data_IF_043557892385
#
_entry.id   IF_043557892385
#
_cell.length_a   1.000
_cell.length_b   1.000
_cell.length_c   1.000
_cell.angle_alpha   90.00
_cell.angle_beta   90.00
_cell.angle_gamma   90.00
#
_symmetry.space_group_name_H-M   'P 1'
#
loop_
_entity.id
_entity.type
_entity.pdbx_description
1 polymer ?
#
# COMPACT_ATOMS: atom_id res chain seq x y z
N UNK A 1 -0.43 19.71 -32.57
CA UNK A 1 0.12 18.32 -31.79
C UNK A 1 1.29 18.07 -32.38
N UNK A 2 2.46 18.28 -32.06
CA UNK A 2 3.81 17.63 -32.26
C UNK A 2 4.24 16.25 -32.18
N UNK A 3 4.55 15.14 -32.69
CA UNK A 3 4.77 14.01 -32.60
C UNK A 3 5.58 13.97 -31.48
N UNK A 4 6.66 14.46 -31.12
CA UNK A 4 7.07 14.62 -29.28
C UNK A 4 6.49 14.80 -28.61
N UNK A 5 5.21 15.63 -28.52
CA UNK A 5 4.22 15.71 -27.46
C UNK A 5 3.46 14.36 -27.23
N UNK A 6 3.12 13.62 -28.62
CA UNK A 6 2.48 12.85 -28.66
C UNK A 6 2.93 11.33 -27.79
N UNK A 7 4.29 11.60 -28.20
CA UNK A 7 5.39 9.94 -27.44
C UNK A 7 5.71 10.58 -25.91
N UNK A 8 5.79 11.66 -25.65
CA UNK A 8 5.79 12.54 -24.26
C UNK A 8 4.36 11.84 -23.57
N UNK A 9 3.10 12.16 -24.09
CA UNK A 9 1.68 11.73 -23.62
C UNK A 9 2.05 9.99 -23.27
N UNK A 10 2.36 8.86 -24.15
CA UNK A 10 2.17 7.85 -24.17
C UNK A 10 3.30 7.03 -23.09
N UNK A 11 4.27 7.83 -23.03
CA UNK A 11 5.37 7.79 -21.76
C UNK A 11 4.68 7.89 -20.76
N UNK A 12 4.28 9.24 -20.42
CA UNK A 12 3.52 9.71 -19.25
C UNK A 12 2.04 8.94 -18.88
N UNK A 13 1.55 8.26 -19.96
CA UNK A 13 0.30 7.20 -19.41
C UNK A 13 0.68 5.62 -19.56
N UNK A 14 2.20 5.46 -19.69
CA UNK A 14 2.56 4.00 -19.01
C UNK A 14 3.30 4.05 -17.81
N UNK A 15 3.99 5.27 -17.62
CA UNK A 15 3.96 5.39 -15.91
C UNK A 15 3.23 5.41 -15.16
N UNK A 16 1.99 6.45 -15.59
CA UNK A 16 0.93 6.52 -14.43
C UNK A 16 0.32 4.89 -14.22
N UNK A 17 0.13 4.07 -15.48
CA UNK A 17 -0.64 2.76 -15.40
C UNK A 17 0.99 1.83 -14.55
N UNK A 18 1.87 2.06 -14.39
CA UNK A 18 2.87 1.55 -13.74
C UNK A 18 2.73 1.57 -12.18
N UNK A 19 2.34 2.93 -11.50
CA UNK A 19 2.65 3.93 -10.38
C UNK A 19 1.17 3.16 -10.05
N UNK A 20 -0.11 3.26 -10.99
CA UNK A 20 -1.05 2.85 -10.21
C UNK A 20 -1.21 1.27 -9.82
N UNK A 21 -0.84 0.48 -10.53
CA UNK A 21 -0.65 -0.87 -10.12
C UNK A 21 0.39 -1.25 -8.96
N UNK A 22 1.10 -0.29 -8.81
CA UNK A 22 2.05 -0.19 -7.30
C UNK A 22 1.21 0.31 -6.18
N UNK A 23 0.36 1.07 -6.25
CA UNK A 23 -0.48 1.77 -5.53
C UNK A 23 -1.57 0.42 -5.05
N UNK A 24 -1.78 -0.26 -5.88
CA UNK A 24 -2.99 -1.23 -6.03
C UNK A 24 -2.44 -2.31 -5.07
N UNK A 25 -0.97 -2.96 -5.19
CA UNK A 25 -0.26 -3.79 -4.38
C UNK A 25 0.05 -3.09 -2.74
N UNK A 26 0.77 -1.91 -2.68
CA UNK A 26 0.27 -1.87 -1.81
C UNK A 26 -0.22 -1.54 -0.79
N UNK A 27 -1.57 -1.08 -1.39
CA UNK A 27 -3.13 -1.38 -0.65
C UNK A 27 -2.93 -2.31 -0.18
N UNK A 28 -3.20 -3.40 -1.02
CA UNK A 28 -3.59 -4.96 -0.95
C UNK A 28 -2.95 -5.38 0.19
N UNK A 29 -1.06 -5.39 0.15
CA UNK A 29 -0.12 -5.53 1.28
C UNK A 29 -0.73 -5.08 2.82
N UNK A 30 -1.34 -3.47 2.81
CA UNK A 30 -1.60 -2.81 4.00
C UNK A 30 -2.58 -3.59 4.80
N UNK A 31 -3.66 -4.20 3.70
CA UNK A 31 -4.93 -4.73 4.29
C UNK A 31 -4.31 -6.01 4.75
N UNK A 32 -3.72 -6.87 3.64
CA UNK A 32 -3.38 -8.15 4.39
C UNK A 32 -2.31 -8.38 5.66
N UNK A 33 -1.83 -7.09 5.49
CA UNK A 33 -0.91 -7.04 6.93
C UNK A 33 -2.31 -6.40 8.33
N UNK A 34 -3.16 -5.88 7.88
CA UNK A 34 -4.23 -5.55 8.92
C UNK A 34 -4.85 -6.79 9.25
N UNK A 35 -5.14 -7.46 8.11
CA UNK A 35 -6.03 -8.85 8.72
C UNK A 35 -5.12 -9.71 9.24
N UNK A 36 -3.76 -9.90 9.01
CA UNK A 36 -3.15 -10.96 9.89
C UNK A 36 -2.96 -10.51 11.39
N UNK A 37 -2.82 -9.06 11.91
CA UNK A 37 -3.06 -8.59 13.04
C UNK A 37 -4.42 -9.01 13.35
N UNK A 38 -5.69 -8.51 12.91
CA UNK A 38 -6.49 -8.90 13.21
C UNK A 38 -6.87 -10.25 13.69
N UNK A 39 -6.36 -11.64 12.77
CA UNK A 39 -6.42 -12.56 13.25
C UNK A 39 -6.13 -12.77 14.32
N UNK A 40 -5.05 -12.81 14.28
CA UNK A 40 -3.75 -12.87 15.49
C UNK A 40 -4.59 -12.52 17.17
N UNK A 41 -5.09 -10.86 16.66
CA UNK A 41 -5.94 -10.56 17.85
C UNK A 41 -7.12 -11.31 18.27
N UNK A 42 -8.33 -11.62 17.16
CA UNK A 42 -8.99 -12.75 17.50
C UNK A 42 -8.44 -13.98 17.91
N UNK A 43 -7.69 -14.92 17.53
CA UNK A 43 -7.14 -15.81 18.45
C UNK A 43 -6.30 -15.63 19.99
N UNK A 44 -5.48 -14.54 19.88
CA UNK A 44 -5.31 -14.19 21.29
C UNK A 44 -5.82 -14.00 22.69
N UNK A 45 -7.60 -13.06 22.06
CA UNK A 45 -8.88 -13.30 22.55
C UNK A 45 -9.38 -14.42 22.75
N UNK A 46 -9.61 -15.41 21.83
CA UNK A 46 -10.61 -16.31 22.25
C UNK A 46 -9.58 -17.80 22.89
N UNK A 47 -8.01 -17.52 23.01
CA UNK A 47 -7.56 -18.31 23.95
C UNK A 47 -7.19 -17.76 25.12
N UNK A 48 -6.77 -16.58 25.35
CA UNK A 48 -6.73 -16.17 26.57
C UNK A 48 -5.57 -16.42 27.65
N UNK A 49 -4.78 -17.11 26.92
CA UNK A 49 -3.59 -17.66 27.24
C UNK A 49 -2.74 -16.73 27.26
N UNK A 50 -1.49 -16.46 28.05
CA UNK A 50 -0.39 -15.95 28.37
C UNK A 50 0.90 -16.02 26.65
N UNK A 51 0.89 -17.49 26.34
CA UNK A 51 1.43 -17.96 25.26
C UNK A 51 0.91 -16.88 24.13
N UNK A 52 -0.52 -16.43 24.01
CA UNK A 52 -0.59 -15.87 22.67
C UNK A 52 -0.82 -14.43 22.56
N UNK A 53 -1.00 -13.89 23.86
CA UNK A 53 -0.45 -12.54 24.67
C UNK A 53 0.75 -12.03 23.50
N UNK A 54 1.70 -13.02 23.83
CA UNK A 54 3.27 -12.26 23.26
C UNK A 54 3.08 -12.78 21.94
N UNK A 55 2.45 -13.78 21.02
CA UNK A 55 2.31 -14.13 19.49
C UNK A 55 1.78 -12.48 19.12
N UNK A 56 0.20 -11.44 19.80
CA UNK A 56 0.07 -10.71 19.45
C UNK A 56 0.68 -9.16 19.97
N UNK A 57 1.65 -9.25 20.93
CA UNK A 57 2.45 -8.25 20.92
C UNK A 57 3.73 -8.44 19.95
N UNK A 58 4.20 -9.39 19.25
CA UNK A 58 5.40 -9.10 18.83
C UNK A 58 4.68 -9.12 17.13
N UNK A 59 3.74 -9.99 17.15
CA UNK A 59 2.74 -9.75 15.95
C UNK A 59 2.62 -7.99 15.52
N UNK A 60 1.80 -7.57 15.99
CA UNK A 60 1.84 -5.89 16.16
C UNK A 60 3.18 -5.44 15.98
N UNK A 61 4.26 -5.32 16.82
CA UNK A 61 5.30 -5.17 16.62
C UNK A 61 5.91 -5.01 15.35
N UNK A 62 6.30 -6.27 14.94
CA UNK A 62 6.72 -6.28 13.59
C UNK A 62 5.66 -5.96 12.40
N UNK A 63 4.68 -6.14 12.77
CA UNK A 63 3.11 -5.49 11.29
C UNK A 63 3.61 -3.89 11.49
N UNK A 64 3.21 -3.63 12.72
CA UNK A 64 3.68 -1.68 12.46
C UNK A 64 4.95 -1.11 11.92
N UNK A 65 5.89 -2.06 11.71
CA UNK A 65 7.36 -1.63 11.15
C UNK A 65 7.06 -1.63 9.42
N UNK A 66 6.46 -2.60 9.19
CA UNK A 66 5.96 -3.61 8.09
C UNK A 66 5.45 -2.36 7.26
N UNK A 67 4.22 -2.37 7.86
CA UNK A 67 2.78 -1.28 7.37
C UNK A 67 3.78 0.37 7.35
N UNK A 68 4.57 0.61 8.50
CA UNK A 68 4.64 2.37 8.42
C UNK A 68 5.86 1.83 6.78
N UNK A 69 6.87 1.28 6.53
CA UNK A 69 7.20 1.38 5.44
C UNK A 69 6.33 1.28 4.08
N UNK A 70 5.40 0.54 4.31
CA UNK A 70 4.35 0.57 3.14
C UNK A 70 3.79 1.95 2.69
N UNK A 71 3.31 2.58 4.12
CA UNK A 71 2.73 3.78 4.14
C UNK A 71 3.39 5.07 3.80
N UNK A 72 4.65 4.91 4.10
CA UNK A 72 5.89 5.60 3.35
C UNK A 72 6.02 5.62 1.59
N UNK A 73 5.97 4.36 1.33
CA UNK A 73 5.87 4.22 -0.38
C UNK A 73 4.15 4.35 -0.52
N UNK A 74 3.34 4.11 -0.55
CA UNK A 74 2.22 3.98 -0.79
C UNK A 74 1.69 5.38 -0.73
N UNK A 75 2.10 6.71 0.43
CA UNK A 75 1.21 7.87 0.11
C UNK A 75 2.27 8.70 -0.84
N UNK A 76 3.14 8.48 -1.15
CA UNK A 76 3.65 9.31 -2.27
C UNK A 76 3.56 8.85 -3.57
N UNK A 77 3.28 7.24 -3.85
CA UNK A 77 2.79 6.85 -5.67
C UNK A 77 1.56 7.23 -5.53
N UNK A 78 0.57 7.74 -4.19
CA UNK A 78 -0.76 7.74 -4.20
C UNK A 78 -0.90 8.86 -4.70
N UNK A 79 0.01 9.94 -4.07
CA UNK A 79 0.13 11.38 -4.58
C UNK A 79 0.47 12.03 -6.43
N UNK A 80 1.19 11.78 -6.43
CA UNK A 80 1.60 11.22 -8.27
C UNK A 80 0.82 10.57 -8.79
N UNK A 81 -0.19 9.50 -8.29
CA UNK A 81 -1.22 9.09 -9.32
C UNK A 81 -2.33 10.25 -9.13
N UNK A 82 -2.88 10.69 -8.58
CA UNK A 82 -3.87 11.57 -8.11
C UNK A 82 -3.30 12.44 -8.98
N UNK A 83 -2.22 13.40 -9.09
CA UNK A 83 -1.66 14.64 -9.35
C UNK A 83 -1.28 14.33 -10.95
N UNK A 84 -0.90 13.35 -11.54
CA UNK A 84 -0.54 12.84 -13.05
C UNK A 84 -1.61 12.58 -13.17
N UNK A 85 -3.03 11.67 -12.70
CA UNK A 85 -3.56 11.86 -13.89
C UNK A 85 -4.66 12.98 -13.89
N UNK A 86 -5.00 14.25 -13.14
CA UNK A 86 -5.21 15.20 -13.68
C UNK A 86 -4.73 16.22 -14.51
N UNK A 87 -2.88 16.25 -14.31
CA UNK A 87 -2.40 16.50 -15.27
C UNK A 87 -2.90 15.69 -17.12
N UNK A 88 -2.72 14.42 -16.93
CA UNK A 88 -2.55 13.63 -18.42
C UNK A 88 -4.51 13.86 -18.95
N UNK A 89 -5.74 14.17 -18.19
CA UNK A 89 -6.76 14.42 -18.41
C UNK A 89 -7.36 16.29 -18.70
N UNK A 90 -6.41 16.39 -17.79
CA UNK A 90 -6.94 18.37 -17.84
C UNK A 90 -5.69 18.90 -19.51
#
# INVERSE_FOLDING_TARGET
MSVADVAARVDGESVLSRVHTAVYVLTALVVLSLLVVGTVAVIAALKGTWHWQIHLQSTVSYMAVFVSYLLAALVPLFAVSVVGRWWVRG
#
